data_IF_201931111340
#
_entry.id   IF_201931111340
#
_cell.length_a   1.000
_cell.length_b   1.000
_cell.length_c   1.000
_cell.angle_alpha   90.00
_cell.angle_beta   90.00
_cell.angle_gamma   90.00
#
_symmetry.space_group_name_H-M   'P 1'
#
loop_
_entity.id
_entity.type
_entity.pdbx_description
1 polymer ?
#
# COMPACT_ATOMS: atom_id res chain seq x y z
N UNK A 1 12.99 -41.28 -4.56
CA UNK A 1 12.80 -39.96 -5.55
C UNK A 1 13.10 -38.99 -5.04
N UNK A 2 14.29 -38.04 -5.38
CA UNK A 2 14.30 -36.97 -4.70
C UNK A 2 13.85 -35.55 -5.31
N UNK A 3 12.53 -34.70 -4.92
CA UNK A 3 11.83 -34.05 -5.61
C UNK A 3 12.44 -32.25 -4.56
N UNK A 4 13.42 -32.18 -5.32
CA UNK A 4 13.86 -31.04 -4.37
C UNK A 4 12.96 -29.56 -5.33
N UNK A 5 11.92 -29.02 -4.99
CA UNK A 5 11.76 -27.26 -5.03
C UNK A 5 12.71 -26.57 -4.63
N UNK A 6 13.03 -26.22 -6.00
CA UNK A 6 13.85 -25.01 -5.29
C UNK A 6 13.36 -23.64 -5.52
N UNK A 7 13.64 -22.99 -4.37
CA UNK A 7 13.16 -21.71 -4.35
C UNK A 7 12.60 -19.96 -4.96
N UNK A 8 11.45 -20.43 -5.97
CA UNK A 8 11.37 -18.88 -6.29
C UNK A 8 11.38 -17.65 -5.10
N UNK A 9 12.19 -16.60 -5.09
CA UNK A 9 12.62 -15.55 -4.51
C UNK A 9 11.20 -14.74 -4.06
N UNK A 10 10.60 -15.28 -3.23
CA UNK A 10 9.53 -14.70 -2.66
C UNK A 10 10.84 -13.20 -2.16
N UNK A 11 10.10 -12.17 -2.31
CA UNK A 11 10.05 -11.02 -1.64
C UNK A 11 9.34 -11.21 -0.85
N UNK A 12 9.79 -11.28 0.85
CA UNK A 12 9.05 -11.20 1.88
C UNK A 12 7.82 -10.91 2.10
N UNK A 13 6.98 -11.42 1.10
CA UNK A 13 4.97 -10.45 1.54
C UNK A 13 5.35 -10.11 3.49
N UNK A 14 5.46 -8.82 3.72
CA UNK A 14 5.43 -8.35 4.88
C UNK A 14 4.10 -8.88 5.95
N UNK A 15 3.95 -9.31 7.04
CA UNK A 15 2.86 -9.40 7.64
C UNK A 15 1.94 -7.85 7.64
N UNK A 16 0.74 -8.01 7.17
CA UNK A 16 0.32 -7.14 7.29
C UNK A 16 -0.12 -6.07 8.83
N UNK A 17 -0.04 -5.01 8.81
CA UNK A 17 -0.29 -4.09 10.01
C UNK A 17 -1.62 -4.12 10.14
N UNK A 18 -2.37 -4.77 10.20
CA UNK A 18 -4.03 -4.54 10.77
C UNK A 18 -4.05 -3.80 11.71
N UNK A 19 -3.77 -3.48 12.67
CA UNK A 19 -3.94 -2.13 13.69
C UNK A 19 -4.01 -0.86 13.02
N UNK A 20 -2.89 -0.58 12.22
CA UNK A 20 -2.77 0.68 11.02
C UNK A 20 -3.75 0.74 10.03
N UNK A 21 -3.83 -0.81 9.33
CA UNK A 21 -4.53 -1.00 8.24
C UNK A 21 -6.06 -0.77 8.54
N UNK A 22 -6.34 -0.71 9.65
CA UNK A 22 -7.92 -0.75 10.09
C UNK A 22 -8.19 0.71 11.47
N UNK A 23 -7.37 1.62 11.56
CA UNK A 23 -7.23 2.16 11.84
C UNK A 23 -7.14 3.19 10.66
N UNK A 24 -6.29 3.19 9.64
CA UNK A 24 -6.42 4.38 8.54
C UNK A 24 -7.72 3.97 7.65
N UNK A 25 -8.57 2.85 7.77
CA UNK A 25 -9.81 2.65 6.79
C UNK A 25 -9.39 2.57 5.65
N UNK A 26 -7.79 1.35 5.18
CA UNK A 26 -7.44 1.43 4.31
C UNK A 26 -8.49 0.64 2.98
N UNK A 27 -8.91 -0.47 3.81
CA UNK A 27 -9.69 -1.13 3.37
C UNK A 27 -11.25 -0.75 2.64
N UNK A 28 -11.46 0.17 3.20
CA UNK A 28 -12.60 0.85 2.57
C UNK A 28 -12.71 1.28 0.90
N UNK A 29 -11.63 1.63 0.27
CA UNK A 29 -11.73 1.93 -0.85
C UNK A 29 -10.33 0.62 -1.65
N UNK A 30 -9.50 0.59 -0.91
CA UNK A 30 -8.51 -0.60 -1.45
C UNK A 30 -8.94 -1.83 -0.92
N UNK A 31 -8.74 -2.87 -1.97
CA UNK A 31 -8.40 -4.53 -1.68
C UNK A 31 -7.40 -5.02 -2.04
N UNK A 32 -6.90 -6.26 -1.42
CA UNK A 32 -5.67 -6.95 -1.77
C UNK A 32 -5.43 -7.05 -3.18
N UNK A 33 -5.84 -7.66 -3.96
CA UNK A 33 -5.87 -8.30 -5.22
C UNK A 33 -6.36 -7.31 -6.72
N UNK A 34 -7.82 -6.54 -6.20
CA UNK A 34 -8.39 -6.53 -7.30
C UNK A 34 -9.03 -4.50 -7.16
N UNK A 35 -8.97 -4.17 -8.04
CA UNK A 35 -9.30 -2.69 -7.88
C UNK A 35 -10.49 -2.79 -7.66
N UNK A 36 -11.26 -1.80 -7.02
CA UNK A 36 -12.72 -1.44 -6.44
C UNK A 36 -13.02 -0.41 -6.71
N UNK A 37 -12.90 1.04 -5.81
CA UNK A 37 -13.01 2.15 -5.55
C UNK A 37 -12.12 3.31 -6.16
N UNK A 38 -10.79 2.60 -5.20
CA UNK A 38 -9.51 2.90 -5.74
C UNK A 38 -8.72 1.60 -6.44
N UNK A 39 -7.36 1.95 -6.47
CA UNK A 39 -6.16 0.11 -6.92
C UNK A 39 -6.21 -0.45 -5.68
N UNK A 40 -5.64 -1.73 -5.87
CA UNK A 40 -5.48 -2.55 -5.47
C UNK A 40 -4.23 -2.47 -4.87
N UNK A 41 -3.96 -3.17 -3.72
CA UNK A 41 -2.15 -3.10 -2.94
C UNK A 41 -1.09 -3.77 -3.85
N UNK A 42 -1.73 -4.76 -4.78
CA UNK A 42 -1.08 -5.35 -5.78
C UNK A 42 -0.51 -4.25 -6.42
N UNK A 43 -1.89 -4.03 -7.31
CA UNK A 43 -1.60 -3.39 -8.65
C UNK A 43 -0.34 -2.03 -7.99
N UNK A 44 -0.67 -1.23 -7.02
CA UNK A 44 0.42 -0.18 -6.66
C UNK A 44 1.66 -0.82 -6.16
N UNK A 45 1.99 -1.74 -5.49
CA UNK A 45 3.31 -2.53 -5.80
C UNK A 45 3.54 -2.80 -7.21
N UNK A 46 2.65 -3.65 -8.17
CA UNK A 46 3.81 -3.79 -9.34
C UNK A 46 3.66 -2.42 -10.09
N UNK A 47 3.14 -1.21 -9.83
CA UNK A 47 3.24 0.21 -10.53
C UNK A 47 4.43 1.04 -10.39
N UNK A 48 4.71 0.59 -8.94
CA UNK A 48 6.14 1.41 -8.44
C UNK A 48 7.08 0.52 -8.15
N UNK A 49 7.44 -1.08 -8.46
CA UNK A 49 7.95 -1.94 -8.43
C UNK A 49 9.83 -1.35 -8.77
N UNK A 50 9.78 -0.75 -9.61
CA UNK A 50 10.79 0.22 -10.90
C UNK A 50 11.05 1.20 -10.50
N UNK A 51 10.26 1.76 -9.80
CA UNK A 51 10.37 3.22 -9.36
C UNK A 51 11.49 3.86 -8.43
N UNK A 52 11.80 4.72 -9.06
CA UNK A 52 12.90 5.42 -7.68
C UNK A 52 12.16 6.02 -6.97
N UNK A 53 12.64 5.74 -5.29
CA UNK A 53 11.59 6.89 -4.19
C UNK A 53 10.81 6.35 -4.21
N UNK A 54 9.93 5.45 -4.81
CA UNK A 54 8.29 5.01 -4.26
C UNK A 54 7.80 4.93 -2.54
N UNK A 55 8.40 5.17 -2.53
CA UNK A 55 8.16 4.56 -0.39
C UNK A 55 8.14 6.15 -0.40
N UNK A 56 8.89 7.17 -0.15
CA UNK A 56 8.62 8.35 -0.20
C UNK A 56 7.78 9.01 -0.79
N UNK A 57 7.69 9.09 -1.52
CA UNK A 57 6.40 9.33 -2.63
C UNK A 57 5.22 8.55 -2.50
N UNK A 58 4.74 8.14 -1.74
CA UNK A 58 3.89 6.77 -1.42
C UNK A 58 3.55 7.74 0.05
N UNK A 59 4.64 7.76 1.03
CA UNK A 59 4.71 8.00 2.06
C UNK A 59 3.66 9.33 2.58
N UNK A 60 4.40 10.52 1.37
CA UNK A 60 4.21 11.82 1.55
C UNK A 60 2.34 11.53 0.83
N UNK A 61 2.11 10.80 -0.03
CA UNK A 61 0.70 10.54 -0.51
C UNK A 61 -0.32 10.28 0.62
N UNK A 62 0.25 9.65 1.34
CA UNK A 62 -0.63 8.80 2.59
C UNK A 62 -0.62 9.81 3.49
N UNK A 63 0.04 10.61 4.20
CA UNK A 63 0.23 11.77 5.03
C UNK A 63 -0.55 12.90 4.21
N UNK A 64 -0.74 13.37 3.05
CA UNK A 64 -1.48 14.16 2.88
C UNK A 64 -3.24 14.28 1.87
N UNK A 65 -3.20 12.98 1.24
CA UNK A 65 -3.99 12.51 0.37
C UNK A 65 -4.13 13.11 -0.37
N UNK A 66 -5.23 13.53 -1.59
CA UNK A 66 -4.57 14.81 -2.50
C UNK A 66 -5.22 13.63 -3.90
N UNK A 67 -5.54 14.51 -4.60
CA UNK A 67 -5.67 14.65 -6.32
C UNK A 67 -5.74 12.78 -6.82
N UNK A 68 -6.45 12.24 -7.40
CA UNK A 68 -6.92 11.06 -8.45
C UNK A 68 -5.30 11.03 -8.75
N UNK A 69 -4.64 10.03 -8.41
CA UNK A 69 -3.70 9.32 -9.09
C UNK A 69 -3.69 8.49 -10.62
N UNK A 70 -4.37 7.44 -9.74
CA UNK A 70 -5.57 6.80 -10.88
C UNK A 70 -6.88 6.84 -10.84
N UNK A 71 -7.22 6.71 -12.30
CA UNK A 71 -8.64 7.06 -12.22
C UNK A 71 -9.28 8.62 -11.78
N UNK A 72 -10.57 8.70 -11.28
CA UNK A 72 -11.42 9.96 -10.75
C UNK A 72 -11.38 10.23 -9.01
N UNK A 73 -11.30 8.90 -8.48
CA UNK A 73 -10.86 8.84 -7.14
C UNK A 73 -9.99 9.14 -6.35
N UNK A 74 -10.09 10.70 -5.89
CA UNK A 74 -8.89 11.26 -4.89
C UNK A 74 -8.32 10.40 -3.69
N UNK A 75 -7.41 10.27 -3.30
CA UNK A 75 -7.09 9.88 -2.16
C UNK A 75 -7.38 10.92 -0.90
N UNK A 76 -8.65 10.21 0.42
CA UNK A 76 -8.97 11.40 1.20
C UNK A 76 -8.05 12.21 1.87
N UNK A 77 -8.25 13.37 2.74
CA UNK A 77 -7.61 13.94 3.55
C UNK A 77 -7.46 13.13 4.71
N UNK A 78 -6.53 13.36 5.79
CA UNK A 78 -6.09 12.34 6.74
C UNK A 78 -7.61 13.08 7.61
N UNK A 79 -7.75 13.71 7.82
CA UNK A 79 -9.62 14.19 8.55
C UNK A 79 -10.95 13.36 8.31
N UNK A 80 -10.56 12.95 6.60
CA UNK A 80 -11.65 12.23 6.04
C UNK A 80 -11.49 10.67 6.59
N UNK A 81 -10.32 10.03 6.79
CA UNK A 81 -10.45 8.90 7.35
C UNK A 81 -9.91 8.69 8.55
N UNK A 82 -8.72 7.86 9.15
CA UNK A 82 -8.09 7.47 10.82
C UNK A 82 -7.22 8.81 11.15
N UNK A 83 -7.67 10.22 10.42
CA UNK A 83 -6.82 11.14 11.06
C UNK A 83 -5.32 11.13 10.75
N UNK A 84 -4.22 12.25 10.77
CA UNK A 84 -3.13 12.38 10.41
C UNK A 84 -1.77 11.24 11.25
N UNK A 85 -1.30 11.14 10.34
CA UNK A 85 -0.64 9.94 10.00
C UNK A 85 0.69 9.98 10.69
N UNK A 86 1.89 9.72 11.40
CA UNK A 86 3.27 9.82 11.52
C UNK A 86 4.02 8.81 10.50
N UNK A 87 5.52 9.69 10.18
CA UNK A 87 6.12 9.36 9.32
C UNK A 87 6.56 7.96 9.53
N UNK A 88 6.25 7.15 11.16
CA UNK A 88 6.84 5.89 10.86
C UNK A 88 5.54 5.37 10.52
N UNK A 89 4.67 5.58 10.90
CA UNK A 89 3.64 4.74 10.65
C UNK A 89 3.03 4.80 9.05
N UNK A 90 3.18 5.87 8.48
CA UNK A 90 3.11 5.86 7.06
C UNK A 90 3.87 4.97 6.25
N UNK A 91 5.38 5.20 6.57
CA UNK A 91 6.52 4.04 6.46
C UNK A 91 6.29 2.90 6.04
N UNK A 92 5.47 2.17 7.48
CA UNK A 92 5.40 0.34 7.87
C UNK A 92 4.01 0.48 6.79
N UNK A 93 2.97 1.13 6.47
CA UNK A 93 1.94 1.05 5.51
C UNK A 93 2.71 0.91 4.27
N UNK A 94 3.09 1.90 3.71
CA UNK A 94 3.90 2.10 2.54
C UNK A 94 4.95 0.77 2.45
N UNK A 95 5.34 0.38 3.18
CA UNK A 95 6.62 -0.92 2.83
C UNK A 95 5.93 -1.85 3.09
N UNK A 96 4.72 -2.15 3.54
CA UNK A 96 3.64 -3.30 3.29
C UNK A 96 2.99 -3.41 1.93
N UNK A 97 2.29 -2.06 1.73
CA UNK A 97 1.74 -2.08 0.21
C UNK A 97 2.78 -2.64 -0.87
N UNK A 98 3.81 -1.99 -0.80
CA UNK A 98 4.91 -2.01 -1.46
C UNK A 98 5.57 -3.58 -1.85
N UNK A 99 4.94 -3.99 -0.61
CA UNK A 99 6.00 -5.50 -0.67
C UNK A 99 4.51 -6.80 -1.21
N UNK A 100 3.55 -6.56 -1.65
CA UNK A 100 2.26 -6.98 -2.17
C UNK A 100 2.80 -6.73 -3.82
#
# INVERSE_FOLDING_TARGET
MAVSLQAAGAFAELPEPTDLVDQQHCMFCHTSDAPFLAPSFHQIAEHYRDTPNASTMLEDKLRHGGKAHWGDMAMPLPEDRGGPLSAGDARTLVRWVLSQ
#
